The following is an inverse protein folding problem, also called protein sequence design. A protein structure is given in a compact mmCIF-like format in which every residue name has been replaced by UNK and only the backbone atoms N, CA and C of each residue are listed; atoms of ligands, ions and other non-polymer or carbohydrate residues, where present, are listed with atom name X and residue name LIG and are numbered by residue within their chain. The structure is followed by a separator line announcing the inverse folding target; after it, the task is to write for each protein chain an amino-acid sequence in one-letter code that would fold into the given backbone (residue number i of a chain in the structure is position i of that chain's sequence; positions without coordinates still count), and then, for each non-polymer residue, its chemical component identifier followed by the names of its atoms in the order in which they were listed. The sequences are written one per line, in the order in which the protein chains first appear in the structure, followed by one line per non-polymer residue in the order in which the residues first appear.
data_IF_834053513910
#
_entry.id   IF_834053513910
#
_cell.length_a   1.000
_cell.length_b   1.000
_cell.length_c   1.000
_cell.angle_alpha   90.00
_cell.angle_beta   90.00
_cell.angle_gamma   90.00
#
_symmetry.space_group_name_H-M   'P 1'
#
loop_
_entity.id
_entity.type
_entity.pdbx_description
1 polymer ?
#
# COMPACT_ATOMS: atom_id res chain seq x y z
N UNK A 1 -12.52 9.28 -4.39
CA UNK A 1 -11.49 9.18 -3.38
C UNK A 1 -10.68 8.31 -2.98
N UNK A 2 -9.72 7.91 -3.23
CA UNK A 2 -8.45 6.89 -2.92
C UNK A 2 -7.94 7.38 -1.75
N UNK A 3 -7.86 6.51 -0.94
CA UNK A 3 -6.86 6.30 0.66
C UNK A 3 -5.93 5.50 -0.03
N UNK A 4 -4.61 6.22 0.45
CA UNK A 4 -3.17 5.11 -0.14
C UNK A 4 -2.69 4.90 1.29
N UNK A 5 -2.11 3.49 1.34
CA UNK A 5 -1.41 3.12 2.13
C UNK A 5 -0.65 2.90 1.94
N UNK A 6 0.83 3.80 2.66
CA UNK A 6 1.98 3.31 2.58
C UNK A 6 2.56 2.01 3.87
N UNK A 7 3.02 1.34 3.29
CA UNK A 7 3.78 0.36 4.50
C UNK A 7 5.57 -0.25 4.08
N UNK A 8 6.19 0.66 4.93
CA UNK A 8 7.52 0.48 4.87
C UNK A 8 8.45 -0.91 5.78
N UNK A 9 8.79 -1.47 4.87
CA UNK A 9 9.41 -2.75 6.02
C UNK A 9 10.90 -2.95 5.47
N UNK A 10 11.96 -2.96 6.10
CA UNK A 10 13.55 -2.81 6.18
C UNK A 10 13.57 -4.51 6.25
N UNK A 11 14.11 -5.30 5.73
CA UNK A 11 14.50 -6.62 5.41
C UNK A 11 13.47 -7.53 5.52
N UNK A 12 13.51 -8.64 5.45
CA UNK A 12 12.32 -9.53 5.61
C UNK A 12 12.18 -10.44 4.70
N UNK A 13 11.58 -11.69 4.22
CA UNK A 13 10.68 -12.53 3.51
C UNK A 13 9.70 -11.81 2.74
N UNK A 14 9.94 -11.10 1.88
CA UNK A 14 8.80 -10.67 0.43
C UNK A 14 8.15 -10.90 0.29
N UNK A 15 7.98 -12.59 0.02
CA UNK A 15 6.78 -13.27 -0.60
C UNK A 15 5.96 -13.41 1.17
N UNK A 16 6.61 -13.76 2.14
CA UNK A 16 5.81 -13.89 3.53
C UNK A 16 4.89 -13.32 3.29
N UNK A 17 5.20 -11.81 3.49
CA UNK A 17 5.05 -10.66 3.79
C UNK A 17 3.47 -10.72 2.76
N UNK A 18 3.89 -10.34 1.39
CA UNK A 18 2.98 -10.36 0.48
C UNK A 18 1.93 -11.08 0.85
N UNK A 19 2.12 -12.84 1.25
CA UNK A 19 1.04 -13.38 1.82
C UNK A 19 0.29 -12.91 2.71
N UNK A 20 1.24 -13.02 4.15
CA UNK A 20 0.67 -12.32 5.26
C UNK A 20 -1.26 -11.32 5.08
N UNK A 21 -0.30 -10.52 4.08
CA UNK A 21 -1.00 -9.06 3.55
C UNK A 21 -2.08 -9.29 2.59
N UNK A 22 -2.11 -10.46 1.85
CA UNK A 22 -3.55 -11.18 0.90
C UNK A 22 -4.43 -11.99 2.16
N UNK A 23 -3.74 -12.71 2.64
CA UNK A 23 -4.59 -13.32 3.55
C UNK A 23 -5.35 -12.18 4.79
N UNK A 24 -4.32 -11.26 5.28
CA UNK A 24 -5.44 -10.43 6.08
C UNK A 24 -6.56 -9.96 5.27
N UNK A 25 -6.34 -8.85 4.10
CA UNK A 25 -7.32 -8.77 3.18
C UNK A 25 -8.47 -9.40 3.10
N UNK A 26 -8.61 -10.68 2.75
CA UNK A 26 -9.14 -11.72 2.68
C UNK A 26 -9.83 -12.01 3.80
N UNK A 27 -9.37 -11.85 4.88
CA UNK A 27 -9.68 -12.61 6.01
C UNK A 27 -11.34 -11.31 6.73
N UNK A 28 -10.75 -9.64 6.44
CA UNK A 28 -11.26 -8.82 6.30
C UNK A 28 -12.60 -8.54 5.67
N UNK A 29 -12.36 -9.15 4.15
CA UNK A 29 -13.18 -8.92 3.21
C UNK A 29 -12.68 -7.47 1.95
N UNK A 30 -11.67 -7.59 2.30
CA UNK A 30 -11.26 -5.86 2.01
C UNK A 30 -10.63 -5.89 0.69
N UNK A 31 -11.23 -5.22 -0.56
CA UNK A 31 -10.75 -5.46 -1.96
C UNK A 31 -10.43 -4.09 -2.00
N UNK A 32 -8.30 -4.17 -1.97
CA UNK A 32 -8.00 -2.71 -2.03
C UNK A 32 -8.00 -2.31 -4.35
N UNK A 33 -7.88 -1.16 -4.67
CA UNK A 33 -8.49 -1.26 -6.00
C UNK A 33 -6.92 -0.99 -6.98
N UNK A 34 -5.99 -1.10 -6.04
CA UNK A 34 -4.60 -1.36 -6.48
C UNK A 34 -3.38 -1.60 -5.39
N UNK A 35 -2.82 -2.85 -5.89
CA UNK A 35 -1.75 -2.85 -4.93
C UNK A 35 -0.27 -3.19 -5.74
N UNK A 36 0.44 -1.95 -5.21
CA UNK A 36 1.96 -1.86 -5.86
C UNK A 36 3.02 -1.50 -4.87
N UNK A 37 4.05 -2.32 -5.21
CA UNK A 37 5.67 -2.32 -3.94
C UNK A 37 6.50 -1.83 -5.12
N UNK A 38 7.78 -1.37 -4.23
CA UNK A 38 8.84 -0.80 -4.63
C UNK A 38 9.56 -1.37 -4.05
N UNK A 39 10.60 -2.76 -4.20
CA UNK A 39 11.77 -2.99 -3.60
C UNK A 39 13.30 -2.20 -3.60
N UNK A 40 13.21 -1.07 -2.76
CA UNK A 40 14.21 -0.25 -2.96
C UNK A 40 15.12 -0.85 -1.65
N UNK A 41 16.62 -0.84 -1.53
CA UNK A 41 18.10 -0.84 -0.90
C UNK A 41 17.77 0.33 -0.07
N UNK A 42 17.42 0.07 1.63
CA UNK A 42 17.61 -1.07 2.15
C UNK A 42 15.99 -1.31 2.39
N UNK A 43 14.78 -0.74 2.09
CA UNK A 43 13.38 -1.21 2.77
C UNK A 43 12.32 -1.80 1.24
N UNK A 44 11.84 -2.53 1.10
CA UNK A 44 10.74 -2.61 0.40
C UNK A 44 9.75 -1.49 1.08
N UNK A 45 8.66 -0.98 0.20
CA UNK A 45 7.61 0.07 0.19
C UNK A 45 6.48 -0.91 -0.71
N UNK A 46 5.33 -1.16 0.42
CA UNK A 46 4.36 -1.59 -0.26
C UNK A 46 3.01 -0.44 0.16
N UNK A 47 2.34 -0.52 -1.23
CA UNK A 47 1.27 1.32 -1.48
C UNK A 47 0.26 0.49 -1.81
N UNK A 48 -0.83 -0.03 -1.15
CA UNK A 48 -2.47 0.13 -1.20
C UNK A 48 -3.20 1.27 -1.21
N UNK A 49 -4.33 1.26 -2.65
CA UNK A 49 -5.09 1.87 -2.77
C UNK A 49 -6.36 1.80 -1.82
N UNK A 50 -7.47 2.18 -1.09
CA UNK A 50 -8.66 2.10 -0.64
C UNK A 50 -9.69 3.01 -1.34
N UNK A 51 -10.33 2.36 -1.63
CA UNK A 51 -11.94 3.45 -2.23
C UNK A 51 -12.48 3.95 -0.48
N UNK A 52 -12.22 3.04 0.58
CA UNK A 52 -13.12 3.61 1.96
C UNK A 52 -11.86 3.73 2.91
N UNK A 53 -12.22 4.91 3.77
CA UNK A 53 -11.16 5.44 4.59
C UNK A 53 -10.89 4.29 5.93
N UNK A 54 -11.94 3.85 6.53
CA UNK A 54 -12.14 2.74 7.52
C UNK A 54 -11.36 1.54 6.93
N UNK A 55 -11.23 1.24 5.90
CA UNK A 55 -10.51 -0.18 5.22
C UNK A 55 -8.95 0.45 4.95
N UNK A 56 -8.52 1.42 4.62
CA UNK A 56 -6.94 2.25 4.71
C UNK A 56 -6.65 1.95 6.42
N UNK A 57 -7.19 2.54 7.38
CA UNK A 57 -7.02 3.48 8.57
C UNK A 57 -6.86 1.80 9.09
N UNK A 58 -8.03 0.32 8.85
CA UNK A 58 -7.67 -0.68 9.58
C UNK A 58 -6.47 -1.23 8.95
N UNK A 59 -6.27 -1.38 7.75
CA UNK A 59 -4.82 -2.07 7.07
C UNK A 59 -3.17 -1.05 7.56
N UNK A 60 -3.52 -0.05 7.75
CA UNK A 60 -2.45 0.92 8.65
C UNK A 60 -2.22 0.25 9.78
N UNK A 61 -3.30 0.64 10.62
CA UNK A 61 -3.03 -0.08 11.99
C UNK A 61 -2.08 -1.42 12.03
N UNK A 62 -2.97 -2.37 11.10
CA UNK A 62 -2.37 -3.79 11.52
C UNK A 62 -0.93 -4.13 10.91
N UNK A 63 -0.69 -3.30 9.58
CA UNK A 63 0.40 -3.48 9.31
C UNK A 63 1.76 -1.93 9.57
N UNK A 64 1.22 -1.44 10.23
CA UNK A 64 1.77 -0.48 10.92
C UNK A 64 2.46 0.72 9.88
N UNK A 65 1.47 0.78 8.78
CA UNK A 65 1.67 1.80 7.49
C UNK A 65 0.90 3.65 7.94
N UNK A 66 1.38 4.35 6.85
CA UNK A 66 1.12 5.39 7.08
C UNK A 66 0.03 5.70 6.07
N UNK A 67 -1.22 6.71 5.96
CA UNK A 67 -1.66 6.97 5.12
C UNK A 67 -2.07 8.46 4.20
N UNK A 68 -1.39 8.15 3.35
CA UNK A 68 -0.38 9.70 2.40
C UNK A 68 -1.31 10.15 1.98
N UNK A 69 -2.41 10.01 1.88
CA UNK A 69 -3.55 11.18 1.96
C UNK A 69 -4.90 10.60 1.06
N UNK A 70 -6.29 11.74 0.81
CA UNK A 70 -7.33 11.20 0.18
C UNK A 70 -6.87 11.69 -1.13
N UNK A 71 -6.58 11.11 -2.10
CA UNK A 71 -6.62 11.79 -4.08
C UNK A 71 -7.51 11.46 -4.33
N UNK A 72 -8.36 12.86 -5.08
CA UNK A 72 -9.24 12.53 -6.24
C UNK A 72 -8.91 11.80 -7.23
N UNK A 73 -9.98 10.83 -8.01
CA UNK A 73 -8.86 9.45 -8.81
C UNK A 73 -9.01 10.66 -9.96
N UNK A 74 -9.33 12.04 -10.32
CA UNK A 74 -8.55 12.39 -11.62
C UNK A 74 -7.01 13.36 -11.59
N UNK A 75 -6.46 12.36 -10.86
CA UNK A 75 -4.95 12.75 -11.07
C UNK A 75 -4.35 12.02 -11.37
N UNK A 76 -3.77 12.16 -12.89
CA UNK A 76 -2.70 11.18 -13.34
C UNK A 76 -1.35 11.42 -12.35
N UNK A 77 -0.96 9.74 -12.21
CA UNK A 77 0.25 10.14 -11.47
C UNK A 77 1.85 10.72 -12.24
N UNK A 78 1.90 12.11 -12.13
CA UNK A 78 3.11 12.79 -12.47
C UNK A 78 4.12 12.56 -12.21
N UNK A 79 4.88 11.67 -13.24
CA UNK A 79 6.22 11.61 -13.52
C UNK A 79 7.04 10.46 -13.14
N UNK A 80 7.02 9.47 -13.92
CA UNK A 80 8.27 8.87 -14.77
C UNK A 80 9.80 9.84 -14.82
N UNK A 81 10.58 10.33 -13.68
CA UNK A 81 11.38 10.81 -14.48
C UNK A 81 12.55 10.52 -12.72
N UNK A 82 14.04 9.90 -13.04
CA UNK A 82 14.96 9.93 -14.00
C UNK A 82 15.38 8.85 -14.21
N UNK A 83 15.91 7.94 -15.08
CA UNK A 83 16.69 8.67 -16.11
C UNK A 83 17.86 9.14 -15.26
N UNK A 84 19.55 8.15 -15.52
CA UNK A 84 20.39 8.37 -15.22
C UNK A 84 21.28 7.24 -15.21
#
# INVERSE_FOLDING_TARGET
MIYTVEVRRIGGNLPSLMSQMRTWLDHSRFEPDAFRYSVGSPATTFRLDFKVEEEAVAFAKSFGGRILGSFDHARPAARASAAG
#
